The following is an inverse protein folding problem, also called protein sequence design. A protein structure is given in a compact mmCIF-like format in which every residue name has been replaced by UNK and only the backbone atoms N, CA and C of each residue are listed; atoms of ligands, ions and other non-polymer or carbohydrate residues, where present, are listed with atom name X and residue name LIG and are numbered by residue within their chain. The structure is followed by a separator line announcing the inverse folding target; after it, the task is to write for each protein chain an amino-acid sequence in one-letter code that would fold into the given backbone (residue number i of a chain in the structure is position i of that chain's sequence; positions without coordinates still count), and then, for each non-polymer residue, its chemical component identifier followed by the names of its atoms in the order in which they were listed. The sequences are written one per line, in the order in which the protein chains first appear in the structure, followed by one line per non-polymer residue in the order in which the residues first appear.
data_IF_649492484062
#
_entry.id   IF_649492484062
#
_cell.length_a   1.000
_cell.length_b   1.000
_cell.length_c   1.000
_cell.angle_alpha   90.00
_cell.angle_beta   90.00
_cell.angle_gamma   90.00
#
_symmetry.space_group_name_H-M   'P 1'
#
loop_
_entity.id
_entity.type
_entity.pdbx_description
1 polymer ?
#
# COMPACT_ATOMS: atom_id res chain seq x y z
N UNK A 1 -67.26 -39.84 27.21
CA UNK A 1 -65.77 -39.76 26.46
C UNK A 1 -65.89 -39.50 25.32
N UNK A 2 -65.26 -37.84 24.94
CA UNK A 2 -65.79 -37.47 23.96
C UNK A 2 -64.79 -35.93 23.98
N UNK A 3 -63.89 -35.84 25.20
CA UNK A 3 -63.44 -34.56 25.77
C UNK A 3 -61.99 -34.75 25.78
N UNK A 4 -61.31 -35.85 25.51
CA UNK A 4 -59.58 -36.68 25.65
C UNK A 4 -59.37 -36.17 24.69
N UNK A 5 -59.74 -36.35 23.41
CA UNK A 5 -59.30 -36.64 21.81
C UNK A 5 -58.91 -34.90 21.38
N UNK A 6 -59.47 -33.90 21.78
CA UNK A 6 -59.01 -32.49 21.24
C UNK A 6 -57.87 -31.82 21.69
N UNK A 7 -57.68 -32.11 22.96
CA UNK A 7 -56.52 -31.80 23.65
C UNK A 7 -55.04 -32.26 23.66
N UNK A 8 -54.76 -33.47 23.04
CA UNK A 8 -53.79 -33.96 22.76
C UNK A 8 -53.46 -33.91 20.95
N UNK A 9 -54.14 -33.36 20.57
CA UNK A 9 -53.88 -32.78 19.25
C UNK A 9 -53.60 -31.31 18.92
N UNK A 10 -54.03 -30.48 19.91
CA UNK A 10 -53.70 -29.40 19.87
C UNK A 10 -52.00 -29.29 20.69
N UNK A 11 -51.48 -30.40 21.60
CA UNK A 11 -50.23 -30.49 21.84
C UNK A 11 -49.57 -31.07 20.75
N UNK A 12 -49.67 -31.70 19.68
CA UNK A 12 -49.06 -32.17 18.73
C UNK A 12 -49.03 -30.89 17.97
N UNK A 13 -49.48 -30.32 17.62
CA UNK A 13 -49.66 -28.86 16.48
C UNK A 13 -48.72 -28.37 17.22
N UNK A 14 -48.85 -28.22 18.56
CA UNK A 14 -48.03 -26.92 19.48
C UNK A 14 -46.61 -27.45 19.11
N UNK A 15 -46.21 -29.11 19.23
CA UNK A 15 -44.95 -29.37 19.33
C UNK A 15 -44.16 -29.35 17.47
N UNK A 16 -45.24 -29.67 16.97
CA UNK A 16 -44.66 -29.40 15.87
C UNK A 16 -44.66 -27.82 14.95
N UNK A 17 -45.17 -26.81 15.64
CA UNK A 17 -45.02 -25.84 15.26
C UNK A 17 -43.18 -25.08 15.95
N UNK A 18 -43.28 -26.05 17.35
CA UNK A 18 -42.03 -25.22 17.82
C UNK A 18 -40.92 -26.27 17.23
N UNK A 19 -41.05 -27.00 16.68
CA UNK A 19 -39.68 -27.89 16.09
C UNK A 19 -39.59 -27.04 13.95
N UNK A 20 -40.45 -26.55 14.16
CA UNK A 20 -40.25 -25.47 12.95
C UNK A 20 -39.39 -24.27 13.03
N UNK A 21 -39.72 -23.86 14.64
CA UNK A 21 -38.80 -22.90 14.85
C UNK A 21 -37.25 -22.74 15.40
N UNK A 22 -36.55 -24.13 15.28
CA UNK A 22 -35.73 -24.07 15.63
C UNK A 22 -35.00 -24.85 14.45
N UNK A 23 -35.32 -24.84 13.00
CA UNK A 23 -34.66 -24.87 11.64
C UNK A 23 -33.98 -22.76 11.68
N UNK A 24 -33.25 -22.81 13.04
CA UNK A 24 -32.35 -21.60 12.63
C UNK A 24 -31.28 -21.81 11.83
N UNK A 25 -31.11 -20.98 11.08
CA UNK A 25 -29.77 -21.33 9.91
C UNK A 25 -28.95 -20.81 10.91
N UNK A 26 -28.68 -22.15 11.20
CA UNK A 26 -27.34 -22.16 12.18
C UNK A 26 -25.97 -21.56 10.79
N UNK A 27 -25.80 -19.85 11.30
CA UNK A 27 -24.82 -19.36 10.97
C UNK A 27 -24.09 -19.80 11.41
N UNK A 28 -23.34 -20.48 10.25
CA UNK A 28 -21.91 -21.39 11.10
C UNK A 28 -20.88 -20.10 10.96
N UNK A 29 -20.33 -20.05 11.60
CA UNK A 29 -19.12 -18.89 12.59
C UNK A 29 -18.39 -18.56 10.99
N UNK A 30 -18.38 -17.37 10.68
CA UNK A 30 -16.83 -16.76 9.59
C UNK A 30 -15.90 -17.35 10.05
N UNK A 31 -14.95 -18.00 9.42
CA UNK A 31 -13.28 -18.29 9.49
C UNK A 31 -12.37 -17.26 10.03
N UNK A 32 -11.82 -17.10 10.99
CA UNK A 32 -10.31 -16.01 10.84
C UNK A 32 -9.30 -16.62 10.56
N UNK A 33 -8.49 -16.25 9.47
CA UNK A 33 -7.12 -17.04 8.91
C UNK A 33 -6.50 -15.65 9.04
N UNK A 34 -4.86 -16.07 9.69
CA UNK A 34 -4.10 -14.89 9.72
C UNK A 34 -2.82 -15.99 8.92
N UNK A 35 -1.58 -14.83 8.46
CA UNK A 35 -0.68 -15.53 7.62
C UNK A 35 1.15 -14.32 7.83
N UNK A 36 1.46 -14.38 7.68
CA UNK A 36 2.76 -13.85 8.13
C UNK A 36 3.90 -14.78 7.08
N UNK A 37 4.54 -13.85 6.18
CA UNK A 37 5.21 -14.16 5.14
C UNK A 37 6.17 -12.67 4.56
N UNK A 38 6.35 -12.96 4.07
CA UNK A 38 7.41 -11.79 3.01
C UNK A 38 7.42 -12.19 1.91
N UNK A 39 7.57 -10.79 1.21
CA UNK A 39 7.51 -10.11 -0.18
C UNK A 39 7.56 -8.85 -0.94
N UNK A 40 8.47 -8.50 -1.98
CA UNK A 40 8.62 -6.85 -2.11
C UNK A 40 9.41 -6.29 -1.09
N UNK A 41 10.19 -7.48 -0.66
CA UNK A 41 11.21 -6.70 0.14
C UNK A 41 10.96 -6.19 1.66
N UNK A 42 9.99 -6.87 2.28
CA UNK A 42 8.78 -6.24 3.18
C UNK A 42 8.37 -7.69 4.10
N UNK A 43 7.82 -7.37 5.27
CA UNK A 43 6.75 -8.67 6.03
C UNK A 43 5.32 -8.26 4.77
N UNK A 44 4.44 -9.03 5.28
CA UNK A 44 3.23 -9.63 4.70
C UNK A 44 2.28 -9.95 5.74
N UNK A 45 1.12 -9.49 6.32
CA UNK A 45 0.73 -9.78 7.48
C UNK A 45 -0.85 -9.78 6.37
N UNK A 46 -1.79 -11.21 6.83
CA UNK A 46 -2.73 -11.46 6.02
C UNK A 46 -3.56 -11.83 7.85
N UNK A 47 -4.74 -11.07 7.30
CA UNK A 47 -5.41 -11.58 8.07
C UNK A 47 -7.45 -11.44 7.30
N UNK A 48 -7.54 -12.43 7.41
CA UNK A 48 -8.49 -12.74 6.26
C UNK A 48 -9.62 -13.61 6.64
N UNK A 49 -11.19 -13.11 6.65
CA UNK A 49 -12.49 -13.78 7.15
C UNK A 49 -13.00 -14.42 6.10
N UNK A 50 -13.74 -15.57 6.46
CA UNK A 50 -14.16 -16.47 5.42
C UNK A 50 -15.36 -16.61 5.95
N UNK A 51 -16.22 -17.24 4.34
CA UNK A 51 -17.66 -18.14 4.95
C UNK A 51 -17.49 -19.36 5.26
N UNK A 52 -18.42 -20.18 6.15
CA UNK A 52 -18.00 -21.31 6.59
C UNK A 52 -18.21 -22.60 5.15
N UNK A 53 -18.35 -22.04 4.39
CA UNK A 53 -18.47 -23.10 2.98
C UNK A 53 -17.49 -22.71 1.82
N UNK A 54 -16.86 -21.55 2.54
CA UNK A 54 -15.09 -21.36 1.39
C UNK A 54 -13.82 -21.88 2.28
N UNK A 55 -14.21 -22.86 3.72
CA UNK A 55 -13.14 -23.16 4.74
C UNK A 55 -11.90 -23.50 4.18
N UNK A 56 -12.13 -24.94 3.40
CA UNK A 56 -11.53 -25.44 2.42
C UNK A 56 -10.56 -24.90 1.86
N UNK A 57 -11.16 -23.79 0.89
CA UNK A 57 -10.84 -22.67 -0.16
C UNK A 57 -9.59 -21.94 0.66
N UNK A 58 -10.14 -21.37 1.98
CA UNK A 58 -9.72 -20.19 2.59
C UNK A 58 -8.29 -20.43 3.35
N UNK A 59 -8.12 -21.76 3.37
CA UNK A 59 -6.75 -22.57 3.59
C UNK A 59 -5.58 -22.05 3.05
N UNK A 60 -5.98 -22.29 1.33
CA UNK A 60 -4.73 -21.57 0.80
C UNK A 60 -4.68 -20.50 0.20
N UNK A 61 -5.74 -20.02 0.49
CA UNK A 61 -5.64 -18.48 0.39
C UNK A 61 -4.55 -17.85 0.69
N UNK A 62 -4.39 -17.60 1.54
CA UNK A 62 -2.76 -17.04 1.77
C UNK A 62 -1.55 -16.92 0.91
N UNK A 63 -1.75 -18.13 0.50
CA UNK A 63 -0.37 -18.86 -0.55
C UNK A 63 -1.03 -18.49 -1.79
N UNK A 64 -1.70 -18.03 -2.41
CA UNK A 64 -2.54 -17.50 -3.53
C UNK A 64 -1.91 -16.24 -3.13
N UNK A 65 -2.40 -15.24 -2.66
CA UNK A 65 -1.88 -13.94 -1.94
C UNK A 65 -0.19 -13.85 -2.25
N UNK A 66 0.17 -14.63 -1.80
CA UNK A 66 1.85 -14.48 -1.82
C UNK A 66 2.67 -14.70 -3.11
N UNK A 67 1.54 -15.70 -3.61
CA UNK A 67 1.69 -16.10 -5.16
C UNK A 67 1.82 -15.48 -6.00
N UNK A 68 0.62 -13.91 -5.65
CA UNK A 68 0.04 -12.82 -6.50
C UNK A 68 1.33 -11.60 -6.57
N UNK A 69 1.91 -11.89 -5.03
CA UNK A 69 2.43 -10.19 -5.29
C UNK A 69 3.77 -11.36 -5.51
N UNK A 70 4.80 -12.03 -5.28
CA UNK A 70 5.82 -12.60 -5.96
C UNK A 70 5.78 -12.37 -7.47
N UNK A 71 4.86 -12.92 -8.31
CA UNK A 71 4.68 -12.77 -9.68
C UNK A 71 4.11 -11.19 -9.87
N UNK A 72 3.86 -10.49 -9.00
CA UNK A 72 3.69 -9.00 -9.30
C UNK A 72 5.60 -8.37 -9.76
N UNK A 73 6.02 -8.77 -8.43
CA UNK A 73 7.28 -8.03 -8.16
C UNK A 73 8.16 -8.65 -9.41
N UNK A 74 7.97 -9.83 -9.66
CA UNK A 74 8.84 -10.98 -10.86
C UNK A 74 8.91 -10.19 -12.14
N UNK A 75 7.18 -9.95 -12.34
CA UNK A 75 6.92 -10.00 -13.60
C UNK A 75 7.04 -8.62 -14.37
N UNK A 76 6.44 -7.46 -13.20
CA UNK A 76 6.19 -6.00 -13.32
C UNK A 76 7.15 -5.27 -12.74
N UNK A 77 7.54 -4.75 -11.63
CA UNK A 77 7.71 -4.16 -10.90
C UNK A 77 9.18 -3.75 -10.45
N UNK A 78 9.38 -5.24 -10.34
CA UNK A 78 11.14 -5.14 -10.03
C UNK A 78 12.04 -4.72 -10.90
N UNK A 79 13.10 -3.60 -10.77
CA UNK A 79 14.02 -2.95 -11.60
C UNK A 79 15.47 -4.26 -11.30
N UNK A 80 15.09 -5.00 -10.49
CA UNK A 80 16.44 -6.12 -10.26
C UNK A 80 15.67 -7.43 -10.94
N UNK A 81 14.84 -7.87 -11.05
CA UNK A 81 14.39 -9.04 -11.63
C UNK A 81 14.39 -8.91 -13.50
N UNK A 82 15.20 -9.55 -13.71
CA UNK A 82 15.42 -9.70 -15.35
C UNK A 82 14.15 -10.06 -15.92
N UNK A 83 13.18 -10.96 -15.64
CA UNK A 83 12.03 -10.87 -16.42
C UNK A 83 10.89 -9.84 -16.00
N UNK A 84 10.68 -8.85 -15.42
CA UNK A 84 9.78 -7.66 -14.91
C UNK A 84 10.00 -6.67 -16.28
N UNK A 85 8.97 -6.57 -16.35
CA UNK A 85 8.79 -5.43 -17.10
C UNK A 85 9.54 -4.01 -16.95
N UNK A 86 10.03 -3.59 -15.68
CA UNK A 86 10.53 -2.27 -15.04
C UNK A 86 12.03 -2.68 -15.82
N UNK A 87 12.75 -3.70 -15.56
CA UNK A 87 13.77 -4.22 -15.94
C UNK A 87 13.69 -4.32 -17.25
N UNK A 88 12.89 -4.41 -18.13
CA UNK A 88 13.52 -4.47 -19.89
C UNK A 88 13.22 -2.71 -19.88
N UNK A 89 12.52 -2.63 -19.33
CA UNK A 89 12.48 -0.84 -19.58
C UNK A 89 13.26 -0.39 -19.48
N UNK A 90 14.32 -0.30 -18.37
CA UNK A 90 15.77 0.16 -17.59
C UNK A 90 16.86 -0.56 -18.48
N UNK A 91 17.07 -1.48 -19.27
CA UNK A 91 17.81 -2.13 -19.71
C UNK A 91 18.20 -1.69 -21.29
N UNK A 92 17.28 -0.74 -21.67
CA UNK A 92 17.51 -0.09 -23.11
C UNK A 92 16.92 -0.53 -24.03
N UNK A 93 15.42 -1.27 -24.20
CA UNK A 93 14.29 -1.68 -24.82
C UNK A 93 13.74 -0.53 -25.29
N UNK A 94 13.56 0.66 -23.83
CA UNK A 94 12.86 1.79 -24.19
C UNK A 94 13.69 2.45 -25.03
N UNK A 95 14.39 2.56 -25.53
CA UNK A 95 15.70 3.45 -26.08
C UNK A 95 14.87 3.44 -27.76
N UNK A 96 14.13 2.35 -28.30
CA UNK A 96 13.79 1.87 -29.29
C UNK A 96 11.64 1.63 -29.20
N UNK A 97 11.66 1.29 -27.72
CA UNK A 97 10.11 1.92 -27.92
C UNK A 97 10.04 0.17 -27.32
N UNK A 98 10.10 0.22 -25.50
CA UNK A 98 9.49 -0.81 -25.34
C UNK A 98 8.17 -0.92 -25.10
N UNK A 99 7.22 -1.94 -25.64
CA UNK A 99 5.69 -2.17 -25.12
C UNK A 99 5.34 -2.32 -24.18
N UNK A 100 4.15 -1.47 -23.39
CA UNK A 100 4.00 -1.71 -21.93
C UNK A 100 2.45 -2.79 -22.33
N UNK A 101 2.33 -3.63 -21.30
CA UNK A 101 1.51 -3.81 -20.43
C UNK A 101 0.12 -3.13 -20.44
N UNK A 102 -1.41 -3.15 -20.84
CA UNK A 102 -2.04 -2.32 -20.56
C UNK A 102 -2.12 -2.03 -18.76
N UNK A 103 -1.89 -3.15 -17.68
CA UNK A 103 -1.89 -2.44 -16.65
C UNK A 103 -0.48 -1.70 -16.16
N UNK A 104 0.80 -1.57 -16.81
CA UNK A 104 1.81 -0.76 -16.32
C UNK A 104 1.22 0.78 -17.55
N UNK A 105 0.68 0.44 -18.67
CA UNK A 105 0.30 1.98 -19.30
C UNK A 105 -0.79 2.41 -17.79
N UNK A 106 -1.59 1.73 -17.38
CA UNK A 106 -2.30 2.59 -16.63
C UNK A 106 -1.66 3.04 -15.55
N UNK A 107 -0.74 2.61 -14.93
CA UNK A 107 0.01 2.74 -13.68
C UNK A 107 0.66 3.81 -14.28
N UNK A 108 1.54 4.53 -15.16
CA UNK A 108 2.23 5.04 -15.03
C UNK A 108 1.83 5.91 -15.58
N UNK A 109 0.44 6.54 -16.53
CA UNK A 109 -0.07 7.29 -16.13
C UNK A 109 -1.23 7.80 -15.28
N UNK A 110 -1.58 7.26 -14.21
CA UNK A 110 -2.05 7.59 -12.65
C UNK A 110 -0.70 8.49 -11.92
N UNK A 111 0.98 7.54 -12.39
CA UNK A 111 2.05 8.27 -11.50
C UNK A 111 2.29 9.53 -12.31
N UNK A 112 1.92 9.65 -13.28
CA UNK A 112 2.16 10.70 -14.11
C UNK A 112 1.53 11.60 -13.81
N UNK A 113 0.04 12.05 -13.52
CA UNK A 113 -0.71 12.51 -13.36
C UNK A 113 -0.31 13.10 -11.53
N UNK A 114 -0.45 12.13 -10.92
CA UNK A 114 0.77 12.76 -9.62
C UNK A 114 2.04 13.42 -9.87
N UNK A 115 2.46 12.79 -10.28
CA UNK A 115 3.43 13.74 -11.09
C UNK A 115 3.36 15.29 -11.33
N UNK A 116 2.58 15.51 -12.19
CA UNK A 116 2.61 16.86 -12.70
C UNK A 116 1.84 17.77 -11.77
N UNK A 117 0.65 17.21 -10.81
CA UNK A 117 0.12 18.13 -10.01
C UNK A 117 0.94 18.05 -8.55
N UNK A 118 1.67 17.44 -8.49
CA UNK A 118 3.10 17.43 -6.89
C UNK A 118 4.02 18.32 -7.53
N UNK A 119 4.46 18.74 -8.71
CA UNK A 119 5.12 19.86 -9.04
C UNK A 119 6.57 18.85 -9.54
N UNK A 120 6.83 17.69 -10.01
CA UNK A 120 7.60 16.87 -9.88
C UNK A 120 7.91 16.31 -7.83
N UNK A 121 7.40 16.21 -7.35
CA UNK A 121 7.66 15.94 -5.97
C UNK A 121 7.57 14.52 -5.62
N UNK A 122 7.00 13.56 -6.58
CA UNK A 122 6.63 12.27 -6.48
C UNK A 122 7.44 11.94 -8.51
N UNK A 123 8.21 11.28 -8.57
CA UNK A 123 8.88 11.21 -9.35
C UNK A 123 9.59 9.72 -9.77
N UNK A 124 9.27 9.14 -10.63
CA UNK A 124 9.52 7.45 -10.43
C UNK A 124 11.00 7.23 -11.58
N UNK A 125 11.65 8.40 -11.66
CA UNK A 125 12.96 8.60 -12.96
C UNK A 125 13.82 8.43 -11.96
N UNK A 126 13.40 8.38 -10.90
CA UNK A 126 14.82 8.88 -10.05
C UNK A 126 15.93 7.95 -9.61
N UNK A 127 15.46 6.66 -10.14
CA UNK A 127 16.28 5.18 -10.09
C UNK A 127 17.60 5.35 -10.29
N UNK A 128 18.76 6.35 -10.77
CA UNK A 128 19.70 6.90 -10.58
C UNK A 128 20.38 7.29 -9.42
N UNK A 129 19.00 7.95 -8.94
CA UNK A 129 19.41 8.90 -7.68
C UNK A 129 19.27 7.56 -6.23
N UNK A 130 18.33 6.99 -6.43
CA UNK A 130 17.87 5.99 -5.43
C UNK A 130 18.96 4.91 -6.02
N UNK A 131 19.57 4.65 -6.67
CA UNK A 131 20.84 3.68 -6.96
C UNK A 131 22.25 3.86 -6.72
N UNK A 132 22.13 5.70 -6.86
CA UNK A 132 23.89 6.30 -6.07
C UNK A 132 23.44 6.09 -4.81
N UNK A 133 22.43 6.59 -3.85
CA UNK A 133 22.45 6.62 -2.27
C UNK A 133 22.49 4.97 -1.79
N UNK A 134 21.54 4.23 -2.73
CA UNK A 134 21.45 2.77 -2.22
C UNK A 134 21.32 2.25 -0.72
N UNK A 135 20.29 3.31 -0.05
CA UNK A 135 19.78 3.41 1.43
C UNK A 135 19.38 1.91 1.57
N UNK A 136 18.28 1.21 0.73
CA UNK A 136 18.24 0.14 0.95
C UNK A 136 18.58 -0.94 0.83
N UNK A 137 19.94 -0.92 0.94
CA UNK A 137 20.82 -1.84 0.57
C UNK A 137 21.81 -1.66 1.82
N UNK A 138 22.04 -0.34 2.69
CA UNK A 138 22.70 -0.23 3.58
C UNK A 138 22.03 -0.48 4.79
N UNK A 139 20.75 -0.13 4.53
CA UNK A 139 19.26 -0.15 6.14
C UNK A 139 19.58 -1.78 5.98
N UNK A 140 19.51 -2.34 5.29
CA UNK A 140 19.41 -4.05 6.17
C UNK A 140 21.35 -4.37 5.83
N UNK A 141 21.95 -4.57 5.22
CA UNK A 141 23.27 -5.01 5.49
C UNK A 141 24.42 -4.62 6.29
N UNK A 142 23.69 -3.32 7.21
CA UNK A 142 24.71 -2.08 8.00
C UNK A 142 25.14 -1.23 6.88
N UNK A 143 25.72 -0.14 7.67
CA UNK A 143 26.51 1.34 6.89
C UNK A 143 27.74 1.53 7.40
N UNK A 144 28.52 0.25 7.22
CA UNK A 144 30.19 0.55 7.68
C UNK A 144 30.36 1.45 6.56
N UNK A 145 30.32 1.00 5.66
CA UNK A 145 31.05 1.39 4.08
C UNK A 145 30.05 2.82 3.36
N UNK A 146 28.88 2.81 3.94
CA UNK A 146 28.31 3.82 3.72
C UNK A 146 29.31 5.01 3.39
N UNK A 147 29.24 5.76 1.94
CA UNK A 147 29.42 6.75 1.92
C UNK A 147 28.29 7.86 1.12
N UNK A 148 28.56 9.58 1.58
CA UNK A 148 27.47 10.32 1.05
C UNK A 148 28.29 10.16 -0.76
N UNK A 149 27.45 10.26 -1.53
CA UNK A 149 27.61 11.01 -3.01
C UNK A 149 28.16 11.93 -2.97
N UNK A 150 28.95 12.61 -4.10
CA UNK A 150 30.13 13.14 -4.19
C UNK A 150 28.71 14.17 -4.81
N UNK A 151 29.02 16.03 -4.72
CA UNK A 151 28.00 16.67 -5.67
C UNK A 151 28.13 16.28 -7.06
N UNK A 152 29.12 15.70 -7.63
CA UNK A 152 29.61 15.72 -9.47
C UNK A 152 28.07 14.43 -9.25
N UNK A 153 28.74 13.17 -9.08
CA UNK A 153 27.84 12.01 -8.87
C UNK A 153 26.04 12.71 -9.00
N UNK A 154 25.67 13.35 -8.11
CA UNK A 154 24.27 13.87 -7.97
C UNK A 154 23.71 14.64 -8.97
N UNK A 155 24.81 15.84 -9.60
CA UNK A 155 24.49 16.80 -10.49
C UNK A 155 24.10 15.64 -11.56
N UNK A 156 25.12 14.54 -11.72
CA UNK A 156 24.81 13.19 -13.37
C UNK A 156 23.57 12.52 -12.78
N UNK A 157 23.22 12.61 -11.82
CA UNK A 157 22.02 11.44 -11.35
C UNK A 157 20.95 12.40 -11.75
N UNK A 158 20.75 13.21 -11.50
CA UNK A 158 19.66 14.82 -11.76
C UNK A 158 19.63 14.78 -12.77
N UNK A 159 20.28 15.30 -13.76
CA UNK A 159 20.67 15.32 -14.92
C UNK A 159 19.67 14.42 -15.92
N UNK A 160 19.84 13.06 -15.52
CA UNK A 160 18.74 11.46 -15.79
C UNK A 160 17.34 11.99 -15.22
N UNK A 161 16.86 12.77 -14.21
CA UNK A 161 16.01 12.66 -13.84
C UNK A 161 14.31 13.55 -14.27
N UNK A 162 13.43 13.70 -14.47
CA UNK A 162 11.99 14.36 -15.17
C UNK A 162 11.73 13.04 -15.56
N UNK A 163 10.15 12.80 -15.36
CA UNK A 163 9.16 12.46 -16.04
C UNK A 163 8.56 13.16 -17.30
N UNK A 164 9.23 14.68 -17.51
CA UNK A 164 9.14 15.04 -18.90
C UNK A 164 9.07 14.69 -20.17
N UNK A 165 10.48 13.91 -19.55
CA UNK A 165 11.52 13.09 -20.94
C UNK A 165 11.00 11.59 -21.29
N UNK A 166 9.64 11.11 -20.41
CA UNK A 166 9.22 9.89 -20.78
C UNK A 166 8.11 10.29 -21.77
N UNK A 167 8.13 9.45 -22.42
CA UNK A 167 7.02 9.40 -23.72
C UNK A 167 6.38 8.30 -24.11
N UNK A 168 5.11 8.00 -23.50
CA UNK A 168 3.84 7.11 -24.23
C UNK A 168 3.00 7.20 -24.97
N UNK A 169 3.57 6.67 -26.71
CA UNK A 169 2.43 6.84 -27.58
C UNK A 169 2.89 5.60 -28.46
N UNK A 170 1.47 4.80 -28.22
CA UNK A 170 0.86 3.84 -29.08
C UNK A 170 1.32 2.82 -28.07
N UNK A 171 1.12 2.64 -26.83
CA UNK A 171 1.66 1.85 -25.86
C UNK A 171 2.79 1.09 -25.67
N UNK A 172 3.59 1.76 -25.90
CA UNK A 172 5.09 2.05 -25.93
C UNK A 172 5.45 3.15 -25.27
N UNK A 173 6.57 2.68 -24.59
CA UNK A 173 7.18 3.84 -23.56
C UNK A 173 8.41 4.24 -24.44
N UNK A 174 9.37 5.06 -24.20
CA UNK A 174 10.39 5.66 -24.77
C UNK A 174 11.11 6.18 -23.66
N UNK A 175 12.35 5.64 -23.23
CA UNK A 175 13.12 6.71 -22.65
C UNK A 175 14.67 7.07 -23.16
N UNK A 176 15.20 8.17 -22.86
CA UNK A 176 16.35 8.13 -22.76
C UNK A 176 17.58 6.99 -22.20
N UNK A 177 18.59 7.18 -23.20
CA UNK A 177 19.36 6.08 -22.44
C UNK A 177 19.74 6.12 -20.51
N UNK A 178 19.95 7.32 -19.92
CA UNK A 178 20.35 7.56 -18.89
C UNK A 178 19.16 7.67 -17.52
N UNK A 179 18.00 7.16 -18.20
CA UNK A 179 17.08 7.50 -17.24
C UNK A 179 16.62 5.96 -16.75
N UNK A 180 16.23 6.10 -15.28
CA UNK A 180 15.51 5.12 -14.91
C UNK A 180 14.88 4.80 -13.85
N UNK A 181 13.74 4.09 -14.24
CA UNK A 181 12.49 4.11 -13.72
C UNK A 181 12.51 2.97 -11.77
N UNK A 182 12.23 3.79 -10.93
CA UNK A 182 12.05 3.12 -9.74
C UNK A 182 10.77 3.57 -9.35
N UNK A 183 10.24 2.03 -9.01
CA UNK A 183 8.04 2.06 -8.66
C UNK A 183 8.49 1.86 -6.85
N UNK A 184 9.81 2.31 -6.37
CA UNK A 184 9.32 2.26 -4.61
C UNK A 184 8.40 2.92 -3.98
N UNK A 185 8.12 3.94 -4.64
CA UNK A 185 6.88 4.98 -4.18
C UNK A 185 5.74 4.40 -4.45
N UNK A 186 5.47 3.71 -5.09
CA UNK A 186 4.37 2.97 -5.69
C UNK A 186 3.84 1.86 -5.53
N UNK A 187 5.17 0.86 -5.27
CA UNK A 187 4.49 -0.81 -5.76
C UNK A 187 3.80 -1.52 -4.74
N UNK A 188 3.96 -0.86 -3.20
CA UNK A 188 3.30 -1.51 -2.37
C UNK A 188 1.57 -1.10 -2.40
N UNK A 189 1.58 0.09 -3.04
CA UNK A 189 0.17 0.42 -3.21
C UNK A 189 -0.34 -0.26 -4.49
N UNK A 190 0.41 -0.36 -5.70
CA UNK A 190 -0.15 -1.38 -6.65
C UNK A 190 -0.99 -2.71 -6.24
N UNK A 191 0.26 -3.38 -5.28
CA UNK A 191 0.32 -4.66 -4.83
C UNK A 191 -1.60 -4.47 -4.05
N UNK A 192 -1.93 -3.68 -3.30
CA UNK A 192 -2.91 -3.46 -2.48
C UNK A 192 -4.26 -3.23 -3.56
N UNK A 193 -3.36 -2.81 -4.65
CA UNK A 193 -4.82 -2.47 -5.78
C UNK A 193 -5.41 -3.97 -6.50
N UNK A 194 -4.32 -4.82 -6.37
CA UNK A 194 -4.28 -5.85 -7.33
C UNK A 194 -4.76 -7.05 -6.40
N UNK A 195 -4.58 -6.48 -5.12
CA UNK A 195 -4.84 -8.32 -3.77
C UNK A 195 -6.14 -7.85 -3.74
N UNK A 196 -6.51 -6.43 -4.02
CA UNK A 196 -8.20 -5.78 -3.71
C UNK A 196 -9.12 -6.57 -5.02
N UNK A 197 -8.52 -6.56 -6.16
CA UNK A 197 -8.88 -7.07 -7.32
C UNK A 197 -9.11 -8.81 -7.32
N UNK A 198 -8.39 -8.92 -6.86
CA UNK A 198 -7.91 -10.82 -6.72
C UNK A 198 -8.85 -11.01 -5.54
N UNK A 199 -9.37 -10.33 -4.54
CA UNK A 199 -10.34 -10.70 -3.13
C UNK A 199 -11.56 -10.62 -4.06
N UNK A 200 -11.49 -9.43 -4.72
CA UNK A 200 -13.38 -9.50 -5.20
C UNK A 200 -13.58 -10.53 -6.04
N UNK A 201 -12.79 -11.56 -6.57
CA UNK A 201 -13.43 -12.70 -7.28
C UNK A 201 -13.63 -13.89 -6.73
N UNK A 202 -13.16 -13.89 -5.10
CA UNK A 202 -13.77 -14.50 -3.87
C UNK A 202 -14.74 -14.60 -3.48
N UNK A 203 -16.18 -14.30 -4.17
CA UNK A 203 -17.43 -14.33 -2.93
C UNK A 203 -17.25 -15.26 -1.66
N UNK A 204 -16.52 -15.86 -1.44
CA UNK A 204 -16.60 -16.08 -0.32
C UNK A 204 -15.44 -15.68 0.72
N UNK A 205 -14.88 -14.63 0.77
CA UNK A 205 -14.30 -13.78 1.18
C UNK A 205 -14.88 -12.74 1.74
N UNK A 206 -15.16 -12.53 2.64
CA UNK A 206 -16.10 -11.59 3.78
C UNK A 206 -15.26 -10.34 3.96
N UNK A 207 -13.96 -10.35 4.43
CA UNK A 207 -13.60 -9.15 5.06
C UNK A 207 -11.89 -9.71 5.18
N UNK A 208 -11.14 -8.63 5.17
CA UNK A 208 -9.94 -8.72 5.27
C UNK A 208 -8.97 -7.23 5.75
N UNK A 209 -7.84 -7.58 6.26
CA UNK A 209 -6.90 -6.59 6.39
C UNK A 209 -5.56 -7.25 5.90
N UNK A 210 -4.93 -6.79 4.86
CA UNK A 210 -3.58 -6.93 4.26
C UNK A 210 -3.22 -6.24 4.44
N UNK A 211 -1.85 -6.47 4.67
CA UNK A 211 -0.31 -5.33 5.22
C UNK A 211 0.83 -5.65 4.37
N UNK A 212 1.49 -4.62 3.74
CA UNK A 212 2.37 -5.07 2.56
C UNK A 212 3.18 -3.72 3.35
N UNK A 213 4.56 -4.59 4.15
CA UNK A 213 5.22 -3.09 4.86
C UNK A 213 4.10 -2.01 5.44
N UNK A 214 4.39 -0.53 4.91
CA UNK A 214 4.27 0.42 5.23
C UNK A 214 2.64 0.67 4.63
N UNK A 215 1.94 0.22 3.95
CA UNK A 215 0.95 0.22 2.65
C UNK A 215 -0.28 -1.24 3.44
N UNK A 216 -0.97 -0.28 3.57
CA UNK A 216 -2.38 -1.35 4.30
C UNK A 216 -3.71 -1.79 3.38
N UNK A 217 -4.17 -2.76 3.16
CA UNK A 217 -5.55 -2.89 2.18
C UNK A 217 -6.69 -3.18 3.50
N UNK A 218 -7.78 -2.65 3.75
CA UNK A 218 -8.81 -3.39 4.20
C UNK A 218 -9.64 -3.68 3.42
N UNK A 219 -10.56 -4.64 3.58
CA UNK A 219 -11.29 -5.41 2.50
C UNK A 219 -12.76 -5.93 3.06
N UNK A 220 -14.03 -5.23 2.16
CA UNK A 220 -15.34 -6.03 3.04
C UNK A 220 -15.36 -5.70 4.82
N UNK A 221 -16.23 -6.51 5.09
CA UNK A 221 -16.44 -6.81 6.36
C UNK A 221 -16.23 -7.58 7.52
N UNK A 222 -15.83 -7.67 8.38
CA UNK A 222 -15.59 -8.19 9.95
C UNK A 222 -16.87 -8.89 9.73
N UNK A 223 -16.93 -10.10 10.50
CA UNK A 223 -18.26 -10.98 10.77
C UNK A 223 -18.70 -9.86 11.80
N UNK A 224 -18.43 -9.62 12.59
CA UNK A 224 -19.39 -9.10 13.64
C UNK A 224 -19.94 -7.63 13.08
N UNK A 225 -19.60 -7.30 11.38
CA UNK A 225 -20.23 -5.67 10.87
C UNK A 225 -18.85 -4.82 11.48
N UNK A 226 -17.87 -4.67 12.85
CA UNK A 226 -17.54 -3.52 12.86
C UNK A 226 -15.92 -3.36 12.05
N UNK A 227 -15.59 -1.99 12.19
CA UNK A 227 -14.56 -1.14 10.89
C UNK A 227 -13.55 -1.82 11.70
N UNK A 228 -12.45 -1.73 10.22
CA UNK A 228 -11.16 -2.40 10.63
C UNK A 228 -10.51 -1.01 11.62
N UNK A 229 -9.83 -1.72 12.61
CA UNK A 229 -8.66 -0.95 13.16
C UNK A 229 -7.00 -0.92 12.70
N UNK A 230 -6.68 0.13 12.08
CA UNK A 230 -5.11 0.40 11.32
C UNK A 230 -4.02 1.38 12.30
N UNK A 231 -3.08 0.45 12.97
CA UNK A 231 -2.40 1.59 14.05
C UNK A 231 -1.29 2.20 12.91
N UNK A 232 -1.17 3.59 13.01
CA UNK A 232 0.11 4.32 12.85
C UNK A 232 1.21 4.08 13.94
N UNK A 233 2.49 3.75 13.49
CA UNK A 233 3.81 3.36 13.82
C UNK A 233 4.20 4.76 14.12
N UNK A 234 4.86 4.67 15.52
CA UNK A 234 5.26 5.90 16.38
C UNK A 234 6.48 6.11 15.46
N UNK A 235 7.05 7.17 15.12
CA UNK A 235 8.04 7.19 14.36
C UNK A 235 9.46 7.73 15.25
N UNK A 236 9.38 7.45 16.18
CA UNK A 236 10.32 7.49 17.32
C UNK A 236 10.52 6.72 18.14
N UNK A 237 9.41 6.03 18.40
CA UNK A 237 9.28 5.08 19.76
C UNK A 237 8.93 3.29 19.18
N UNK A 238 10.32 2.45 18.77
CA UNK A 238 10.19 1.38 18.16
C UNK A 238 9.11 0.53 18.54
N UNK A 239 7.73 -0.26 18.04
CA UNK A 239 7.00 -0.88 18.66
C UNK A 239 5.79 -0.38 18.91
N UNK A 240 5.72 1.24 19.28
CA UNK A 240 4.64 1.78 19.99
C UNK A 240 4.22 2.36 18.80
N UNK A 241 2.47 2.64 18.90
CA UNK A 241 1.56 3.52 17.93
C UNK A 241 1.53 4.42 18.71
N UNK A 242 1.24 5.83 17.43
CA UNK A 242 1.11 7.17 17.92
C UNK A 242 -0.50 7.59 17.43
N UNK A 243 -0.80 6.58 16.56
CA UNK A 243 -1.76 6.67 16.04
C UNK A 243 -2.82 5.77 15.82
N UNK A 244 -4.64 5.50 15.68
CA UNK A 244 -5.38 4.58 15.39
C UNK A 244 -6.56 4.91 14.88
N UNK A 245 -6.20 4.53 13.15
CA UNK A 245 -7.56 4.61 12.33
C UNK A 245 -8.80 3.68 12.13
N UNK A 246 -9.84 4.18 12.32
CA UNK A 246 -11.14 3.14 11.85
C UNK A 246 -11.28 3.51 10.61
N UNK A 247 -11.58 2.31 9.78
CA UNK A 247 -11.96 2.23 8.32
C UNK A 247 -13.04 1.05 7.73
N UNK A 248 -13.70 1.92 7.28
CA UNK A 248 -14.21 1.10 6.77
C UNK A 248 -13.70 -0.33 5.45
N UNK A 249 -14.29 -1.24 5.33
CA UNK A 249 -13.46 -1.83 4.01
C UNK A 249 -13.54 -1.48 2.58
N UNK A 250 -12.34 -1.23 1.98
CA UNK A 250 -12.16 -0.93 0.41
C UNK A 250 -11.61 0.14 0.51
N UNK A 251 -10.59 0.16 1.54
CA UNK A 251 -9.52 1.18 2.17
C UNK A 251 -8.30 0.94 1.63
N UNK A 252 -7.12 2.10 1.22
CA UNK A 252 -5.71 1.44 1.02
C UNK A 252 -5.21 2.87 2.22
N UNK A 253 -4.12 2.60 2.99
CA UNK A 253 -3.01 3.05 3.76
C UNK A 253 -2.24 2.79 3.51
N UNK A 254 -1.19 4.04 3.30
CA UNK A 254 0.04 4.32 3.16
C UNK A 254 0.75 5.39 3.59
N UNK A 255 1.83 4.78 4.25
CA UNK A 255 3.01 5.83 4.93
C UNK A 255 3.91 5.48 4.91
N UNK A 256 4.53 6.62 4.53
CA UNK A 256 5.80 7.06 4.15
C UNK A 256 6.27 8.04 5.12
N UNK A 257 7.96 7.54 6.00
CA UNK A 257 8.16 7.75 6.82
C UNK A 257 9.87 8.20 6.69
N UNK A 258 10.55 8.83 7.70
CA UNK A 258 11.84 8.98 7.65
C UNK A 258 12.66 7.60 8.69
N UNK A 259 11.65 6.79 9.11
CA UNK A 259 12.44 6.14 9.95
C UNK A 259 11.75 4.45 9.63
N UNK A 260 11.48 4.47 8.44
CA UNK A 260 11.22 3.19 7.53
C UNK A 260 12.54 2.70 7.38
N UNK A 261 13.06 3.29 6.03
CA UNK A 261 14.53 2.67 5.68
C UNK A 261 15.38 3.84 5.90
N UNK A 262 16.63 3.90 6.69
CA UNK A 262 17.42 5.44 6.71
C UNK A 262 18.86 4.51 6.87
N UNK A 263 20.21 5.52 6.73
CA UNK A 263 21.43 5.12 7.24
C UNK A 263 22.00 6.39 7.88
N UNK A 264 22.13 6.44 9.43
CA UNK A 264 22.77 7.25 10.29
C UNK A 264 24.42 7.16 10.00
N UNK A 265 25.24 8.73 9.43
CA UNK A 265 26.45 8.86 9.51
C UNK A 265 26.62 10.88 9.95
N UNK A 266 27.31 10.19 10.96
CA UNK A 266 27.90 11.57 11.63
C UNK A 266 26.55 12.04 12.33
N UNK A 267 25.71 11.76 13.09
CA UNK A 267 24.42 12.15 13.48
C UNK A 267 23.04 12.56 12.90
N UNK A 268 23.78 12.54 11.20
CA UNK A 268 22.74 12.80 10.63
C UNK A 268 21.66 11.80 10.00
N UNK A 269 20.66 11.41 9.79
CA UNK A 269 19.76 10.37 8.85
C UNK A 269 19.65 10.81 7.68
N UNK A 270 20.27 10.01 7.04
CA UNK A 270 19.63 9.95 5.64
C UNK A 270 18.37 8.62 5.21
N UNK A 271 17.91 9.04 4.72
CA UNK A 271 16.56 8.08 4.68
C UNK A 271 16.05 7.64 2.71
N UNK A 272 15.63 7.03 2.79
CA UNK A 272 15.42 6.39 1.40
C UNK A 272 14.53 7.50 0.47
N UNK A 273 13.60 8.40 1.36
CA UNK A 273 12.24 9.00 -0.20
C UNK A 273 13.51 10.35 0.00
N UNK A 274 13.86 10.43 -1.31
CA UNK A 274 14.09 11.56 -2.12
C UNK A 274 13.52 12.57 -2.81
N UNK A 275 14.09 13.72 -2.55
CA UNK A 275 13.58 14.76 -3.20
C UNK A 275 14.35 15.05 -4.38
N UNK A 276 13.17 14.75 -5.63
CA UNK A 276 13.24 14.94 -7.25
C UNK A 276 14.36 15.79 -7.60
N UNK A 277 14.33 17.18 -6.98
CA UNK A 277 14.98 18.54 -7.22
C UNK A 277 16.28 18.64 -6.32
N UNK A 278 16.21 18.07 -5.50
CA UNK A 278 18.11 18.26 -5.51
C UNK A 278 18.76 16.99 -4.99
N UNK A 279 18.28 15.54 -5.06
CA UNK A 279 18.79 14.36 -5.38
C UNK A 279 19.34 14.17 -4.01
N UNK A 280 18.98 15.09 -3.11
CA UNK A 280 18.96 14.26 -1.58
C UNK A 280 17.82 13.96 -0.68
N UNK A 281 18.23 12.82 -0.10
CA UNK A 281 16.95 12.90 1.23
C UNK A 281 16.09 13.76 2.07
N UNK A 282 14.95 14.02 1.51
CA UNK A 282 13.52 15.57 1.52
C UNK A 282 14.28 15.54 2.95
N UNK A 283 14.00 17.37 3.22
CA UNK A 283 13.98 17.60 4.06
C UNK A 283 12.76 18.80 4.41
N UNK A 284 11.35 18.13 4.35
CA UNK A 284 10.18 18.92 4.81
C UNK A 284 10.03 19.42 5.71
N UNK A 285 10.39 18.89 6.95
CA UNK A 285 10.07 18.83 8.28
C UNK A 285 9.43 17.95 8.63
N UNK A 286 8.74 16.84 8.02
CA UNK A 286 7.98 15.79 8.16
C UNK A 286 8.89 14.72 8.94
N UNK A 287 8.27 13.88 9.46
CA UNK A 287 8.68 12.31 10.13
C UNK A 287 7.83 11.63 9.41
N UNK A 288 6.21 11.61 9.28
CA UNK A 288 5.75 10.34 8.39
C UNK A 288 4.37 11.59 8.10
N UNK A 289 4.28 10.73 6.70
CA UNK A 289 2.61 11.20 6.29
C UNK A 289 1.83 9.78 5.86
N UNK A 290 0.92 9.51 6.16
CA UNK A 290 -0.07 8.49 6.47
C UNK A 290 -0.99 9.15 5.36
N UNK A 291 -1.60 8.70 4.51
CA UNK A 291 -2.98 8.50 3.11
C UNK A 291 -3.77 7.70 2.93
N UNK A 292 -4.85 8.01 3.00
CA UNK A 292 -6.29 7.09 3.15
C UNK A 292 -7.00 7.25 1.68
N UNK A 293 -6.44 5.99 0.97
CA UNK A 293 -7.93 6.75 -0.50
C UNK A 293 -8.29 5.20 -0.58
N UNK A 294 -9.14 4.90 -1.62
CA UNK A 294 -9.60 3.90 -2.56
C UNK A 294 -8.62 3.41 -3.34
N UNK A 295 -7.83 4.10 -3.88
CA UNK A 295 -6.65 3.31 -4.63
C UNK A 295 -5.42 3.46 -3.94
N UNK A 296 -5.10 1.99 -3.91
CA UNK A 296 -3.62 1.82 -3.15
C UNK A 296 -2.18 2.39 -4.01
N UNK A 297 -2.08 2.75 -5.19
CA UNK A 297 -1.59 3.31 -6.07
C UNK A 297 -1.82 4.56 -5.76
N UNK A 298 -2.33 5.27 -5.66
CA UNK A 298 -2.47 6.77 -4.99
C UNK A 298 -2.54 6.76 -3.58
N UNK A 299 -2.71 5.86 -2.82
CA UNK A 299 -2.31 5.96 -1.68
C UNK A 299 -0.83 6.50 -1.41
N UNK A 300 -0.09 5.27 -2.40
CA UNK A 300 1.10 5.20 -1.93
C UNK A 300 2.38 6.48 -2.46
N UNK A 301 1.78 6.67 -3.85
CA UNK A 301 2.21 7.72 -4.57
C UNK A 301 2.11 8.89 -3.47
N UNK A 302 0.86 9.74 -2.69
CA UNK A 302 0.82 10.86 -2.38
C UNK A 302 0.98 10.56 -1.12
N UNK A 303 1.43 9.76 -0.20
CA UNK A 303 1.74 9.51 0.80
C UNK A 303 3.58 9.80 0.87
N UNK A 304 4.49 9.77 -0.44
CA UNK A 304 5.82 10.49 -1.09
C UNK A 304 5.69 11.55 -1.33
N UNK A 305 4.10 11.83 -2.16
CA UNK A 305 5.01 13.25 -2.79
C UNK A 305 4.24 14.42 -1.63
N UNK A 306 3.36 13.98 -0.27
CA UNK A 306 3.07 15.27 0.53
C UNK A 306 4.56 15.15 1.54
N UNK A 307 4.92 14.21 1.52
CA UNK A 307 6.37 13.76 2.57
C UNK A 307 7.01 14.62 1.95
N UNK A 308 7.85 14.74 0.43
CA UNK A 308 8.26 15.94 -0.02
C UNK A 308 8.18 17.19 -0.16
N UNK A 309 6.72 17.36 -0.03
CA UNK A 309 6.24 18.84 -0.41
C UNK A 309 6.28 19.26 0.71
N UNK A 310 6.54 18.83 2.02
CA UNK A 310 6.03 19.48 3.56
C UNK A 310 4.02 19.92 3.41
N UNK A 311 4.16 20.57 4.83
CA UNK A 311 2.78 20.31 5.97
C UNK A 311 2.00 20.75 4.67
N UNK A 312 2.20 22.87 4.07
CA UNK A 312 0.76 22.90 3.64
C UNK A 312 0.43 22.44 1.95
N UNK A 313 1.83 22.53 1.59
CA UNK A 313 1.31 22.02 0.08
C UNK A 313 1.09 20.65 0.05
N UNK A 314 1.96 19.81 0.71
CA UNK A 314 1.09 18.18 1.24
C UNK A 314 -0.68 17.99 0.90
N UNK A 315 -1.06 18.78 2.46
CA UNK A 315 -2.43 18.57 2.61
C UNK A 315 -3.13 19.04 1.44
N UNK A 316 -2.64 20.13 0.87
CA UNK A 316 -3.24 20.63 -0.71
C UNK A 316 -3.32 19.69 -1.26
N UNK A 317 -2.34 18.83 -1.94
CA UNK A 317 -2.00 17.82 -2.89
C UNK A 317 -3.34 16.80 -2.75
N UNK A 318 -3.09 16.06 -1.15
CA UNK A 318 -4.20 15.29 -0.89
C UNK A 318 -5.76 15.61 -1.13
N UNK A 319 -5.77 16.65 -0.68
CA UNK A 319 -7.30 17.59 -0.78
C UNK A 319 -7.61 17.24 -2.41
N UNK A 320 -6.88 17.33 -3.53
CA UNK A 320 -6.72 18.01 -4.50
C UNK A 320 -7.53 16.52 -5.11
N UNK A 321 -7.27 15.32 -4.41
CA UNK A 321 -7.17 13.90 -4.85
C UNK A 321 -8.62 12.97 -4.12
N UNK A 322 -8.99 14.25 -3.37
CA UNK A 322 -10.06 13.98 -2.40
C UNK A 322 -9.19 12.59 -1.45
N UNK A 323 -8.35 12.38 -1.10
CA UNK A 323 -7.87 11.58 -0.28
C UNK A 323 -7.32 11.87 1.21
N UNK A 324 -7.42 11.36 2.46
CA UNK A 324 -7.73 11.88 3.66
C UNK A 324 -5.72 12.03 4.00
N UNK A 325 -5.13 12.20 4.37
CA UNK A 325 -4.18 12.63 5.11
C UNK A 325 -3.81 13.60 6.67
N UNK A 326 -2.75 12.44 7.25
CA UNK A 326 -2.12 12.53 8.71
C UNK A 326 -0.49 13.11 8.35
N UNK A 327 -0.17 14.28 8.91
CA UNK A 327 1.18 14.69 8.58
C UNK A 327 1.56 14.91 9.91
N UNK A 328 3.03 14.23 10.14
CA UNK A 328 3.39 14.30 11.52
C UNK A 328 4.84 15.66 11.29
N UNK A 329 5.06 16.00 11.90
CA UNK A 329 6.23 16.91 12.06
C UNK A 329 7.54 16.15 12.94
N UNK A 330 8.80 16.82 13.00
CA UNK A 330 9.81 16.55 13.98
C UNK A 330 8.97 17.11 15.05
N UNK A 331 7.97 17.57 15.95
CA UNK A 331 7.99 17.79 17.14
C UNK A 331 6.74 17.14 17.51
N UNK A 332 6.16 15.79 16.25
CA UNK A 332 5.22 14.95 16.44
C UNK A 332 3.87 15.85 16.73
N UNK A 333 3.61 17.11 15.94
CA UNK A 333 2.71 17.73 16.04
C UNK A 333 1.99 16.84 14.88
N UNK A 334 0.56 17.23 14.92
CA UNK A 334 -0.27 16.36 13.60
C UNK A 334 -0.65 17.71 12.90
N UNK A 335 -1.13 17.40 11.61
CA UNK A 335 -1.64 18.16 10.96
C UNK A 335 -2.34 17.22 9.83
N UNK A 336 -3.62 18.02 9.58
CA UNK A 336 -4.45 16.58 8.95
C UNK A 336 -5.35 17.08 7.79
N UNK A 337 -6.63 16.66 7.14
CA UNK A 337 -7.47 16.82 6.24
C UNK A 337 -8.82 16.73 7.40
N UNK A 338 -9.72 17.46 6.89
CA UNK A 338 -10.93 17.35 8.39
C UNK A 338 -11.55 15.82 8.17
N UNK A 339 -11.32 15.17 7.02
CA UNK A 339 -11.87 13.84 6.89
C UNK A 339 -11.13 12.57 7.73
N UNK A 340 -9.67 12.90 7.66
CA UNK A 340 -8.80 12.21 8.42
C UNK A 340 -9.25 12.26 9.81
N UNK A 341 -9.13 13.30 10.16
CA UNK A 341 -10.07 13.65 11.99
C UNK A 341 -11.07 12.97 12.37
N UNK A 342 -12.07 12.77 11.55
CA UNK A 342 -13.03 11.57 12.04
C UNK A 342 -12.51 9.88 11.68
N UNK A 343 -11.87 9.45 11.34
CA UNK A 343 -11.18 8.62 11.06
C UNK A 343 -10.58 7.80 12.24
N UNK A 344 -9.57 9.28 12.99
CA UNK A 344 -8.88 8.76 14.07
C UNK A 344 -9.50 8.43 15.65
N UNK A 345 -9.26 7.57 16.01
CA UNK A 345 -9.98 6.49 17.37
C UNK A 345 -9.42 6.77 18.15
N UNK A 346 -7.82 7.16 18.23
CA UNK A 346 -6.56 7.31 19.26
C UNK A 346 -5.93 8.23 18.47
N UNK A 347 -5.06 9.26 19.84
CA UNK A 347 -3.83 9.73 19.11
C UNK A 347 -2.99 9.85 20.72
#
# INVERSE_FOLDING_TARGET
MKYIGRKRLWIYKILLLCTVLFTGCSLRPSQKINHVDTAMGTIVQQTLYVKSNGQQKGEGLPHELMELLDSLEKETLSWREETSEIYRINTGESMTGCVLSPKMQMYLENIKDVWEKSDGALDVTVGRVTGLWNIDTYAVNGSADFDLPTQQELESALASTGFEKVKIVDSKIYLPENIKLDLGAVGKGIACDEVHAFLEEKEWVTGAVISIGGSILTYGKKPDGSDFKVAITHPRQEGESIAVLELEGGLCVSTSGDYERYVEKAGVRYHHIMDPKTGYPADSGLVSVTIVSESGLLSDALSTACFVLGKEAGLALAKQYGAEALLIDEDLQFSMTEGMDKLLIMR
#
